data_IF_448650210913
#
_entry.id   IF_448650210913
#
_cell.length_a   1.000
_cell.length_b   1.000
_cell.length_c   1.000
_cell.angle_alpha   90.00
_cell.angle_beta   90.00
_cell.angle_gamma   90.00
#
_symmetry.space_group_name_H-M   'P 1'
#
loop_
_entity.id
_entity.type
_entity.pdbx_description
1 polymer ?
#
# COMPACT_ATOMS: atom_id res chain seq x y z
N UNK A 1 18.68 -8.16 16.42
CA UNK A 1 19.08 -8.67 17.63
C UNK A 1 18.26 -9.45 17.80
N UNK A 2 18.49 -10.85 18.06
CA UNK A 2 17.53 -11.86 17.98
C UNK A 2 17.30 -12.23 19.54
N UNK A 3 15.95 -11.81 19.90
CA UNK A 3 15.53 -12.82 21.07
C UNK A 3 14.22 -13.17 21.42
N UNK A 4 14.28 -14.00 21.57
CA UNK A 4 12.51 -14.90 22.27
C UNK A 4 12.26 -16.06 22.14
N UNK A 5 12.92 -17.26 23.03
CA UNK A 5 12.57 -18.31 23.10
C UNK A 5 11.10 -18.54 23.34
N UNK A 6 10.42 -19.71 22.68
CA UNK A 6 8.76 -19.83 23.15
C UNK A 6 8.62 -19.94 21.77
N UNK A 7 8.11 -20.80 20.94
CA UNK A 7 7.40 -20.81 19.56
C UNK A 7 7.10 -19.99 18.90
N UNK A 8 8.60 -19.45 18.16
CA UNK A 8 8.62 -18.20 17.13
C UNK A 8 7.93 -18.38 15.80
N UNK A 9 7.26 -18.18 15.51
CA UNK A 9 6.26 -17.77 13.87
C UNK A 9 7.40 -16.70 13.66
N UNK A 10 8.32 -17.16 12.07
CA UNK A 10 9.99 -15.99 11.50
C UNK A 10 8.67 -15.74 10.48
N UNK A 11 8.46 -14.59 9.96
CA UNK A 11 7.80 -13.91 8.79
C UNK A 11 8.69 -13.49 8.42
N UNK A 12 9.06 -13.80 6.86
CA UNK A 12 9.66 -13.44 5.95
C UNK A 12 9.15 -13.18 4.25
N UNK A 13 9.35 -11.84 4.18
CA UNK A 13 8.29 -11.24 3.25
C UNK A 13 8.86 -10.57 1.61
N UNK A 14 8.50 -10.82 0.24
CA UNK A 14 9.12 -10.44 -0.90
C UNK A 14 10.10 -11.36 -1.34
N UNK A 15 10.43 -12.86 -0.90
CA UNK A 15 11.09 -13.56 -1.54
C UNK A 15 11.09 -13.66 -3.20
N UNK A 16 12.02 -13.51 -3.86
CA UNK A 16 12.48 -13.61 -5.33
C UNK A 16 12.93 -14.83 -5.38
N UNK A 17 12.66 -15.19 -7.03
CA UNK A 17 13.28 -16.54 -7.55
C UNK A 17 15.00 -16.43 -7.70
N UNK A 18 15.46 -16.94 -6.56
CA UNK A 18 17.06 -16.52 -6.77
C UNK A 18 17.61 -17.76 -5.82
N UNK A 19 17.16 -18.83 -6.36
CA UNK A 19 17.60 -20.31 -5.89
C UNK A 19 18.58 -20.20 -4.77
N UNK A 20 20.09 -19.28 -5.24
CA UNK A 20 21.38 -19.63 -4.48
C UNK A 20 21.15 -18.47 -3.18
N UNK A 21 20.33 -17.98 -3.16
CA UNK A 21 19.90 -17.12 -2.03
C UNK A 21 19.15 -17.98 -1.13
N UNK A 22 18.15 -18.85 -1.24
CA UNK A 22 17.69 -19.43 -0.90
C UNK A 22 17.94 -20.62 -0.20
N UNK A 23 19.10 -21.48 -0.77
CA UNK A 23 19.64 -22.49 0.47
C UNK A 23 20.34 -22.46 1.59
N UNK A 24 20.73 -21.05 1.66
CA UNK A 24 21.58 -20.57 2.80
C UNK A 24 20.67 -20.11 4.04
N UNK A 25 19.10 -20.00 3.41
CA UNK A 25 18.39 -19.25 4.18
C UNK A 25 17.71 -20.11 4.55
N UNK A 26 17.32 -21.18 3.72
CA UNK A 26 16.76 -22.90 4.43
C UNK A 26 17.26 -23.81 5.67
N UNK A 27 19.04 -23.78 5.38
CA UNK A 27 19.61 -23.94 6.31
C UNK A 27 19.74 -23.42 7.83
N UNK A 28 19.66 -21.93 7.66
CA UNK A 28 19.57 -21.15 8.80
C UNK A 28 18.04 -21.25 9.46
N UNK A 29 16.71 -21.41 8.61
CA UNK A 29 15.54 -21.54 9.47
C UNK A 29 15.60 -22.80 9.68
N UNK A 30 16.06 -24.00 9.30
CA UNK A 30 16.25 -25.57 9.86
C UNK A 30 16.53 -25.52 11.70
N UNK A 31 17.05 -24.63 11.63
CA UNK A 31 17.57 -24.71 13.60
C UNK A 31 16.78 -24.23 14.45
N UNK A 32 15.47 -23.82 14.00
CA UNK A 32 14.54 -23.49 14.71
C UNK A 32 14.23 -24.62 15.97
N UNK A 33 13.67 -24.15 16.81
CA UNK A 33 13.18 -25.13 18.22
C UNK A 33 12.16 -25.91 17.53
N UNK A 34 11.76 -27.48 18.39
CA UNK A 34 10.83 -28.11 17.95
C UNK A 34 9.47 -27.53 17.93
N UNK A 35 8.02 -27.72 16.64
CA UNK A 35 7.10 -26.94 16.74
C UNK A 35 7.35 -25.21 16.40
N UNK A 36 8.46 -24.69 15.74
CA UNK A 36 8.34 -23.58 14.83
C UNK A 36 8.02 -23.51 13.88
N UNK A 37 7.12 -22.37 13.41
CA UNK A 37 6.80 -22.15 12.01
C UNK A 37 7.26 -20.89 11.35
N UNK A 38 7.39 -21.30 10.31
CA UNK A 38 8.04 -20.14 8.89
C UNK A 38 6.84 -19.70 8.25
N UNK A 39 6.93 -18.58 8.13
CA UNK A 39 5.43 -18.03 7.24
C UNK A 39 5.83 -16.98 5.99
N UNK A 40 6.11 -17.67 5.03
CA UNK A 40 7.09 -16.76 3.69
C UNK A 40 5.75 -16.26 3.07
N UNK A 41 5.48 -14.82 2.80
CA UNK A 41 5.15 -14.24 1.88
C UNK A 41 5.49 -13.72 0.56
N UNK A 42 5.15 -14.16 -0.78
CA UNK A 42 5.71 -13.49 -1.81
C UNK A 42 4.58 -13.51 -3.00
N UNK A 43 4.85 -13.26 -4.20
CA UNK A 43 3.92 -12.33 -5.40
C UNK A 43 4.04 -13.76 -6.45
N UNK A 44 5.07 -14.51 -6.72
CA UNK A 44 5.36 -15.09 -7.57
C UNK A 44 4.94 -17.07 -7.26
N UNK A 45 3.83 -17.36 -7.82
CA UNK A 45 3.97 -18.98 -7.42
C UNK A 45 4.67 -19.81 -8.09
N UNK A 46 5.42 -19.27 -8.83
CA UNK A 46 7.03 -20.10 -9.02
C UNK A 46 7.66 -20.64 -7.89
N UNK A 47 8.09 -19.26 -7.35
CA UNK A 47 8.46 -19.19 -6.33
C UNK A 47 8.18 -19.77 -4.86
N UNK A 48 6.64 -20.01 -5.13
CA UNK A 48 6.01 -20.78 -4.21
C UNK A 48 6.28 -22.71 -3.85
N UNK A 49 6.35 -22.95 -5.28
CA UNK A 49 6.57 -23.94 -5.59
C UNK A 49 7.97 -24.61 -5.60
N UNK A 50 9.09 -23.74 -5.62
CA UNK A 50 10.76 -23.81 -5.34
C UNK A 50 10.80 -23.76 -3.41
N UNK A 51 9.95 -22.96 -2.89
CA UNK A 51 10.67 -23.04 -1.65
C UNK A 51 9.85 -25.08 -0.89
N UNK A 52 9.44 -25.20 -1.04
CA UNK A 52 9.18 -26.68 -1.09
C UNK A 52 8.01 -26.96 0.24
N UNK A 53 7.13 -25.56 0.37
CA UNK A 53 6.19 -25.73 1.48
C UNK A 53 5.35 -26.46 1.67
N UNK A 54 4.86 -26.68 3.25
CA UNK A 54 4.08 -28.02 3.22
C UNK A 54 2.10 -27.99 3.07
N UNK A 55 2.35 -26.26 3.30
CA UNK A 55 1.35 -25.42 3.03
C UNK A 55 1.38 -24.05 2.23
N UNK A 56 0.53 -24.19 1.22
CA UNK A 56 0.59 -22.84 0.41
C UNK A 56 -1.32 -21.97 0.75
N UNK A 57 -1.17 -20.69 0.97
CA UNK A 57 -2.11 -20.49 1.10
C UNK A 57 -2.28 -18.90 0.04
N UNK A 58 -2.90 -19.02 -1.08
CA UNK A 58 -3.35 -18.22 -1.91
C UNK A 58 -4.14 -17.08 -1.29
N UNK A 59 -3.52 -16.03 -1.05
CA UNK A 59 -4.39 -14.68 -0.88
C UNK A 59 -5.56 -14.44 -2.20
N UNK A 60 -6.89 -14.36 -1.56
CA UNK A 60 -7.63 -14.24 -3.31
C UNK A 60 -8.09 -12.42 -2.79
N UNK A 61 -8.58 -11.85 -4.18
CA UNK A 61 -8.61 -10.98 -4.21
C UNK A 61 -9.90 -10.58 -3.47
N UNK A 62 -10.44 -9.27 -2.90
CA UNK A 62 -11.63 -9.08 -1.97
C UNK A 62 -12.89 -9.26 -3.15
N UNK A 63 -14.11 -9.53 -2.30
CA UNK A 63 -15.21 -9.28 -3.39
C UNK A 63 -15.41 -7.47 -3.72
N UNK A 64 -16.23 -6.85 -4.57
CA UNK A 64 -16.14 -5.41 -4.56
C UNK A 64 -17.27 -4.88 -3.20
N UNK A 65 -18.05 -5.66 -2.69
CA UNK A 65 -18.72 -5.54 -1.13
C UNK A 65 -17.35 -4.88 -0.04
N UNK A 66 -16.36 -6.04 -0.08
CA UNK A 66 -15.55 -6.09 0.89
C UNK A 66 -14.37 -4.87 0.59
N UNK A 67 -14.15 -4.79 -0.48
CA UNK A 67 -13.56 -3.32 -1.07
C UNK A 67 -14.83 -1.53 -0.53
N UNK A 68 -15.73 -2.22 -0.67
CA UNK A 68 -16.47 -0.81 -0.91
C UNK A 68 -16.98 -0.79 1.04
N UNK A 69 -16.25 -1.81 1.30
CA UNK A 69 -16.61 -1.60 3.02
C UNK A 69 -15.33 -1.50 3.23
N UNK A 70 -13.89 -1.16 2.76
CA UNK A 70 -12.97 -0.82 3.49
C UNK A 70 -12.82 0.55 2.75
N UNK A 71 -13.23 0.50 1.54
CA UNK A 71 -13.54 2.26 0.94
C UNK A 71 -14.35 3.09 2.10
N UNK A 72 -15.41 2.67 2.10
CA UNK A 72 -16.01 3.63 2.81
C UNK A 72 -15.85 3.69 4.56
N UNK A 73 -15.11 2.87 4.83
CA UNK A 73 -14.69 3.21 6.30
C UNK A 73 -13.56 4.35 6.63
N UNK A 74 -13.30 4.37 5.27
CA UNK A 74 -12.00 5.82 5.63
C UNK A 74 -12.86 6.96 4.61
N UNK A 75 -13.55 6.81 3.59
CA UNK A 75 -14.08 8.23 3.26
C UNK A 75 -14.84 8.78 3.84
N UNK A 76 -15.63 8.12 4.52
CA UNK A 76 -16.78 8.21 5.43
C UNK A 76 -16.55 8.81 6.78
N UNK A 77 -15.33 7.79 7.27
CA UNK A 77 -14.84 8.39 9.03
C UNK A 77 -15.49 10.11 9.17
N UNK A 78 -15.70 11.06 8.22
CA UNK A 78 -15.58 12.53 8.36
C UNK A 78 -17.40 13.23 7.93
N UNK A 79 -17.94 12.59 6.77
CA UNK A 79 -18.82 12.33 6.11
C UNK A 79 -20.22 11.60 6.50
N UNK A 80 -20.92 11.72 7.35
CA UNK A 80 -22.06 10.96 7.73
C UNK A 80 -22.98 11.18 7.30
N UNK A 81 -22.91 12.88 6.83
CA UNK A 81 -24.71 13.69 6.43
C UNK A 81 -24.78 13.16 5.02
N UNK A 82 -24.27 13.06 4.41
CA UNK A 82 -24.19 12.34 2.60
C UNK A 82 -24.13 10.81 2.18
N UNK A 83 -24.02 9.80 3.35
CA UNK A 83 -23.39 8.65 2.95
C UNK A 83 -24.30 8.24 2.43
N UNK A 84 -25.78 7.82 2.04
CA UNK A 84 -26.95 7.68 1.38
C UNK A 84 -26.96 7.80 0.08
N UNK A 85 -26.26 9.38 -0.41
CA UNK A 85 -26.71 9.61 -1.82
C UNK A 85 -25.05 8.70 -2.81
N UNK A 86 -23.78 9.20 -1.52
CA UNK A 86 -22.47 8.85 -1.81
C UNK A 86 -22.14 7.29 -1.98
N UNK A 87 -23.09 6.36 -1.47
CA UNK A 87 -22.86 5.10 -1.57
C UNK A 87 -22.93 4.18 -2.67
N UNK A 88 -23.91 4.65 -3.68
CA UNK A 88 -23.83 4.10 -4.95
C UNK A 88 -22.40 4.67 -6.12
N UNK A 89 -22.28 5.53 -6.05
CA UNK A 89 -21.23 6.10 -6.83
C UNK A 89 -20.21 5.19 -5.79
N UNK A 90 -19.55 5.73 -4.58
CA UNK A 90 -18.82 4.62 -4.09
C UNK A 90 -18.75 3.09 -4.14
N UNK A 91 -19.81 2.37 -4.24
CA UNK A 91 -19.95 0.98 -5.21
C UNK A 91 -19.26 0.66 -6.49
N UNK A 92 -19.63 1.79 -7.36
CA UNK A 92 -18.91 1.93 -8.77
C UNK A 92 -17.43 1.98 -8.53
N UNK A 93 -17.42 2.66 -7.86
CA UNK A 93 -15.65 3.01 -7.39
C UNK A 93 -14.95 1.82 -6.74
N UNK A 94 -15.94 1.11 -5.94
CA UNK A 94 -15.04 0.14 -5.04
C UNK A 94 -15.21 -1.16 -6.60
N UNK A 95 -15.91 -1.45 -7.55
CA UNK A 95 -15.45 -2.22 -8.82
C UNK A 95 -14.23 -1.93 -9.27
N UNK A 96 -13.93 -0.64 -9.38
CA UNK A 96 -13.02 -0.84 -10.05
C UNK A 96 -11.78 -0.66 -9.36
N UNK A 97 -11.88 -0.80 -8.12
CA UNK A 97 -10.64 -1.55 -7.43
C UNK A 97 -10.39 -3.21 -8.00
N UNK A 98 -10.47 -3.58 -8.48
CA UNK A 98 -10.33 -4.57 -8.73
C UNK A 98 -10.12 -6.36 -7.69
N UNK A 99 -10.57 -5.75 -6.14
CA UNK A 99 -10.26 -6.68 -5.33
C UNK A 99 -9.32 -6.46 -4.90
N UNK A 100 -8.75 -5.40 -4.92
CA UNK A 100 -7.06 -5.31 -4.19
C UNK A 100 -7.26 -4.25 -3.07
N UNK A 101 -7.20 -4.53 -1.93
CA UNK A 101 -7.15 -3.78 -0.68
C UNK A 101 -6.70 -2.53 -0.77
N UNK A 102 -5.32 -2.53 -1.30
CA UNK A 102 -4.41 -1.51 -1.53
C UNK A 102 -5.39 -0.30 -2.36
N UNK A 103 -5.84 -0.44 -3.36
CA UNK A 103 -6.43 0.43 -4.29
C UNK A 103 -7.80 0.91 -3.53
N UNK A 104 -8.55 0.18 -2.80
CA UNK A 104 -9.93 0.45 -1.88
C UNK A 104 -9.26 1.44 -0.96
N UNK A 105 -8.08 1.00 -0.30
CA UNK A 105 -7.50 1.97 0.95
C UNK A 105 -7.14 3.47 0.35
N UNK A 106 -6.70 3.33 -1.12
CA UNK A 106 -6.01 4.89 -1.63
C UNK A 106 -7.27 5.33 -2.23
N UNK A 107 -7.87 5.14 -2.59
CA UNK A 107 -8.97 5.62 -3.20
C UNK A 107 -10.19 6.10 -2.08
N UNK A 108 -10.42 4.92 -0.94
CA UNK A 108 -11.00 6.08 0.39
C UNK A 108 -10.21 7.37 0.52
N UNK A 109 -8.98 7.23 0.97
CA UNK A 109 -8.55 8.44 1.45
C UNK A 109 -8.36 9.61 0.27
N UNK A 110 -8.39 9.36 -0.97
CA UNK A 110 -9.14 10.33 -1.49
C UNK A 110 -10.26 11.10 -1.63
N UNK A 111 -11.25 9.97 -1.67
CA UNK A 111 -12.46 10.22 -1.32
C UNK A 111 -13.06 11.27 -0.54
N UNK A 112 -12.63 11.27 0.86
CA UNK A 112 -12.52 11.60 1.87
C UNK A 112 -12.02 12.80 2.04
N UNK A 113 -11.55 13.25 1.03
CA UNK A 113 -10.93 14.59 0.66
C UNK A 113 -11.92 15.55 -0.38
N UNK A 114 -13.35 15.17 -0.86
CA UNK A 114 -14.66 15.34 -1.56
C UNK A 114 -15.54 15.30 -0.75
N UNK A 115 -16.26 16.93 -0.91
CA UNK A 115 -17.65 16.93 -0.02
C UNK A 115 -18.25 16.80 -0.60
N UNK A 116 -18.49 16.95 -2.47
CA UNK A 116 -20.04 16.87 -3.18
C UNK A 116 -20.06 15.69 -4.03
N UNK A 117 -21.23 15.32 -4.40
CA UNK A 117 -21.62 14.54 -5.70
C UNK A 117 -20.76 14.47 -6.75
N UNK A 118 -20.95 15.98 -7.36
CA UNK A 118 -20.11 16.10 -8.68
C UNK A 118 -18.74 15.38 -8.28
N UNK A 119 -17.74 15.81 -7.31
CA UNK A 119 -16.35 15.83 -7.02
C UNK A 119 -16.24 13.91 -7.19
N UNK A 120 -17.10 13.27 -6.41
CA UNK A 120 -17.33 11.87 -6.61
C UNK A 120 -17.39 11.20 -7.59
N UNK A 121 -18.02 11.77 -8.57
CA UNK A 121 -18.09 11.77 -10.05
C UNK A 121 -17.05 11.91 -11.10
N UNK A 122 -16.74 12.92 -10.85
CA UNK A 122 -14.98 13.13 -11.46
C UNK A 122 -14.37 11.79 -10.92
N UNK A 123 -14.27 11.94 -9.90
CA UNK A 123 -12.79 10.59 -9.97
C UNK A 123 -13.72 9.07 -10.04
N UNK A 124 -14.84 9.08 -10.41
CA UNK A 124 -15.85 7.60 -10.70
C UNK A 124 -15.34 8.09 -12.48
N UNK A 125 -15.09 8.65 -13.31
CA UNK A 125 -15.19 8.86 -14.45
C UNK A 125 -14.20 9.39 -15.29
N UNK A 126 -12.73 9.47 -14.22
CA UNK A 126 -11.38 9.85 -14.97
C UNK A 126 -10.98 8.83 -15.74
N UNK A 127 -9.95 9.30 -16.85
CA UNK A 127 -9.90 9.31 -17.83
C UNK A 127 -8.48 7.75 -17.37
N UNK A 128 -8.03 7.93 -15.88
CA UNK A 128 -6.97 7.32 -15.72
C UNK A 128 -6.95 5.69 -15.65
N UNK A 129 -8.86 5.39 -15.63
CA UNK A 129 -9.56 4.24 -15.39
C UNK A 129 -9.08 3.66 -16.62
N UNK A 130 -8.94 4.20 -17.93
CA UNK A 130 -8.77 3.79 -18.94
C UNK A 130 -7.10 3.74 -19.56
N UNK A 131 -6.10 3.75 -18.79
CA UNK A 131 -4.65 3.98 -18.82
C UNK A 131 -4.17 2.23 -18.61
N UNK A 132 -4.06 1.51 -19.35
CA UNK A 132 -3.13 0.26 -19.81
C UNK A 132 -1.72 0.90 -19.32
N UNK A 133 -1.46 0.98 -18.16
CA UNK A 133 -0.41 0.67 -17.94
C UNK A 133 0.53 -0.15 -17.55
N UNK A 134 1.11 -0.99 -18.35
CA UNK A 134 1.67 -2.04 -17.99
C UNK A 134 2.61 -2.24 -16.70
N UNK A 135 2.65 -2.68 -16.07
CA UNK A 135 3.25 -3.70 -14.94
C UNK A 135 2.56 -3.57 -13.42
N UNK A 136 1.65 -2.68 -13.46
CA UNK A 136 0.70 -2.30 -11.96
C UNK A 136 -0.65 -2.11 -11.74
N UNK A 137 -1.41 -2.95 -11.83
CA UNK A 137 -3.46 -2.32 -11.66
C UNK A 137 -3.19 -1.58 -10.37
N UNK A 138 -2.40 -1.34 -9.55
CA UNK A 138 -2.38 -0.15 -8.81
C UNK A 138 -1.98 1.13 -9.06
N UNK A 139 -1.41 1.25 -10.36
CA UNK A 139 -0.96 2.75 -10.99
C UNK A 139 -2.13 3.46 -11.24
N UNK A 140 -3.32 3.39 -11.93
CA UNK A 140 -4.49 4.73 -12.24
C UNK A 140 -4.83 4.87 -10.83
N UNK A 141 -4.87 3.98 -9.59
CA UNK A 141 -5.68 4.57 -8.04
C UNK A 141 -3.98 5.49 -7.51
N UNK A 142 -3.03 4.85 -7.66
CA UNK A 142 -2.19 5.39 -7.15
C UNK A 142 -1.62 6.81 -8.17
N UNK A 143 -1.94 6.84 -9.38
CA UNK A 143 -1.52 8.35 -9.83
C UNK A 143 -2.84 9.13 -9.75
N UNK A 144 -3.79 8.70 -9.41
CA UNK A 144 -4.80 9.68 -8.79
C UNK A 144 -4.64 10.49 -7.42
N UNK A 145 -4.26 9.42 -6.88
CA UNK A 145 -4.21 10.41 -5.25
C UNK A 145 -2.71 10.96 -5.60
N UNK A 146 -1.99 10.77 -5.90
CA UNK A 146 -0.48 11.46 -6.21
C UNK A 146 -1.19 12.62 -7.26
N UNK A 147 -1.72 12.73 -7.87
CA UNK A 147 -2.38 14.12 -8.78
C UNK A 147 -3.10 15.02 -7.91
N UNK A 148 -3.48 15.29 -6.89
CA UNK A 148 -4.62 15.50 -6.40
C UNK A 148 -3.60 16.26 -4.40
N UNK A 149 -2.61 15.39 -4.48
CA UNK A 149 -1.43 16.13 -3.67
C UNK A 149 -0.95 17.88 -4.20
N UNK A 150 -0.80 18.55 -3.25
CA UNK A 150 -0.02 20.02 -3.55
C UNK A 150 1.34 20.29 -3.91
N UNK A 151 1.47 20.84 -4.68
CA UNK A 151 3.16 20.99 -5.23
C UNK A 151 4.07 20.74 -4.59
N UNK A 152 4.14 21.19 -3.53
CA UNK A 152 4.71 21.37 -1.81
C UNK A 152 4.95 19.31 -2.03
N UNK A 153 4.05 19.02 -1.54
CA UNK A 153 3.99 17.38 -0.94
C UNK A 153 4.26 16.24 -2.26
N UNK A 154 3.90 16.97 -3.52
CA UNK A 154 4.24 15.98 -4.81
C UNK A 154 5.47 16.12 -4.65
N UNK A 155 6.67 17.36 -4.32
CA UNK A 155 7.64 17.12 -4.38
C UNK A 155 8.69 16.35 -3.37
N UNK A 156 7.96 16.40 -2.03
CA UNK A 156 9.20 15.64 -1.08
C UNK A 156 8.38 14.06 -1.02
N UNK A 157 7.30 13.87 -1.68
CA UNK A 157 7.22 12.59 -1.93
C UNK A 157 7.66 11.77 -3.28
N UNK A 158 8.09 12.31 -4.51
CA UNK A 158 8.61 12.01 -5.34
C UNK A 158 10.06 12.10 -4.99
N UNK A 159 10.65 12.64 -3.88
CA UNK A 159 11.96 12.69 -3.23
C UNK A 159 12.43 11.20 -2.74
N UNK A 160 11.42 10.84 -2.21
CA UNK A 160 11.35 9.81 -1.82
C UNK A 160 12.24 8.25 -2.72
N UNK A 161 11.95 8.68 -4.17
CA UNK A 161 12.75 7.50 -5.19
C UNK A 161 13.95 7.43 -5.25
N UNK A 162 14.66 8.32 -4.31
CA UNK A 162 16.17 8.10 -4.89
C UNK A 162 17.02 6.87 -3.47
N UNK A 163 15.65 6.67 -2.37
CA UNK A 163 16.00 5.60 -1.94
C UNK A 163 16.00 4.24 -2.63
N UNK A 164 17.04 3.25 -2.34
CA UNK A 164 16.63 1.88 -2.64
C UNK A 164 15.51 1.56 -2.16
N UNK A 165 14.58 0.34 -2.72
CA UNK A 165 13.72 -0.32 -2.89
C UNK A 165 13.55 -1.20 -1.52
N UNK A 166 12.42 -1.31 -0.18
CA UNK A 166 12.62 -2.04 0.97
C UNK A 166 14.11 -1.22 1.61
N UNK A 167 14.26 0.15 1.68
CA UNK A 167 15.02 0.60 2.56
C UNK A 167 14.35 1.55 3.54
N UNK A 168 14.29 1.15 4.99
CA UNK A 168 14.08 1.59 6.24
C UNK A 168 14.54 3.29 6.43
N UNK A 169 13.64 4.18 6.18
CA UNK A 169 14.25 5.62 5.87
C UNK A 169 13.81 6.24 7.15
N UNK A 170 14.74 6.98 8.00
CA UNK A 170 14.22 7.55 9.11
C UNK A 170 13.86 8.97 8.96
N UNK A 171 12.33 9.13 9.10
CA UNK A 171 11.62 10.59 9.07
C UNK A 171 12.34 11.82 9.33
N UNK A 172 12.92 11.92 10.35
CA UNK A 172 13.80 12.87 10.79
C UNK A 172 14.83 12.96 9.92
N UNK A 173 15.49 12.22 9.24
CA UNK A 173 16.30 12.37 8.44
C UNK A 173 15.89 12.90 7.11
N UNK A 174 15.08 12.23 6.44
CA UNK A 174 14.08 12.38 5.31
C UNK A 174 13.44 14.41 5.44
N UNK A 175 12.99 14.51 6.44
CA UNK A 175 12.42 16.13 6.16
C UNK A 175 13.79 16.83 6.87
N UNK A 176 15.45 16.40 7.02
CA UNK A 176 16.22 17.38 7.04
C UNK A 176 16.86 17.49 5.62
N UNK A 177 16.56 16.03 4.36
CA UNK A 177 16.93 16.59 3.10
C UNK A 177 15.94 17.13 2.35
N UNK A 178 14.57 17.63 3.16
CA UNK A 178 13.15 18.07 2.30
C UNK A 178 13.85 19.59 2.37
N UNK A 179 14.04 19.75 3.76
CA UNK A 179 14.24 21.48 3.95
C UNK A 179 16.33 21.75 3.23
N UNK A 180 17.41 21.15 3.37
CA UNK A 180 17.85 21.20 2.33
C UNK A 180 17.96 21.13 1.29
N UNK A 181 17.01 20.95 0.58
CA UNK A 181 16.69 21.01 -0.99
C UNK A 181 15.68 22.44 -1.30
N UNK A 182 15.17 22.69 -0.02
CA UNK A 182 14.46 23.84 -0.44
C UNK A 182 13.01 23.82 -0.21
N UNK A 183 12.37 22.15 0.12
CA UNK A 183 11.25 21.83 -0.28
C UNK A 183 10.01 22.32 0.66
N UNK A 184 10.79 22.46 2.50
CA UNK A 184 9.84 22.80 3.38
C UNK A 184 11.04 23.86 4.38
N UNK A 185 9.76 24.69 4.49
CA UNK A 185 10.27 25.60 5.55
C UNK A 185 9.49 24.85 7.23
N UNK A 186 10.12 25.53 8.19
CA UNK A 186 9.88 25.00 9.40
C UNK A 186 8.54 24.64 10.47
N UNK A 187 7.44 25.25 9.67
CA UNK A 187 6.50 24.86 10.22
C UNK A 187 5.43 23.79 9.37
N UNK A 188 6.13 23.42 8.45
CA UNK A 188 5.49 22.29 7.44
C UNK A 188 6.04 21.16 7.39
N UNK A 189 6.66 20.62 8.18
CA UNK A 189 7.00 19.83 7.77
C UNK A 189 6.42 18.33 8.47
N UNK A 190 5.72 18.44 9.73
CA UNK A 190 4.88 17.53 10.26
C UNK A 190 3.43 17.03 9.37
N UNK A 191 3.04 18.06 9.04
CA UNK A 191 1.60 18.63 8.02
C UNK A 191 2.30 17.18 6.80
N UNK A 192 3.31 17.65 6.29
CA UNK A 192 3.84 16.91 4.88
C UNK A 192 4.01 15.75 5.28
N UNK A 193 4.58 15.10 6.37
CA UNK A 193 4.81 13.26 6.57
C UNK A 193 3.73 13.14 6.93
N UNK A 194 2.79 13.70 7.24
CA UNK A 194 1.44 13.36 7.50
C UNK A 194 0.51 12.78 6.79
N UNK A 195 1.07 13.38 5.69
CA UNK A 195 0.34 14.12 4.56
C UNK A 195 0.46 12.64 3.49
N UNK A 196 1.98 12.33 3.27
CA UNK A 196 2.30 11.56 2.31
C UNK A 196 1.94 9.64 3.14
N UNK A 197 2.20 9.83 4.82
CA UNK A 197 1.76 8.33 5.40
C UNK A 197 0.28 8.20 5.21
N UNK A 198 -0.77 9.26 4.43
CA UNK A 198 -2.01 8.85 4.65
C UNK A 198 -2.29 8.52 3.12
N UNK A 199 -1.36 8.42 2.25
CA UNK A 199 -1.52 7.88 1.17
C UNK A 199 -1.77 6.34 0.87
#
# INVERSE_FOLDING_TARGET
MLSAWGLGIQMYTNINHDDKKWEPLKICLSKGALGSKILVTMRNESVAKMMGSVDTHLLRPLSDSECFALLSQIAFEKQKEHQSILEAIGREIAQKCGGLPLAAKTLGSLLRLKDTVQEWNIVLNSEIWQMEIAEVEIFPHLYLNYNELQPAVKRCFSYCAIFPKDLEIDVNTLIRMWMAQGFLSGETAEKMVSAILRL
#
